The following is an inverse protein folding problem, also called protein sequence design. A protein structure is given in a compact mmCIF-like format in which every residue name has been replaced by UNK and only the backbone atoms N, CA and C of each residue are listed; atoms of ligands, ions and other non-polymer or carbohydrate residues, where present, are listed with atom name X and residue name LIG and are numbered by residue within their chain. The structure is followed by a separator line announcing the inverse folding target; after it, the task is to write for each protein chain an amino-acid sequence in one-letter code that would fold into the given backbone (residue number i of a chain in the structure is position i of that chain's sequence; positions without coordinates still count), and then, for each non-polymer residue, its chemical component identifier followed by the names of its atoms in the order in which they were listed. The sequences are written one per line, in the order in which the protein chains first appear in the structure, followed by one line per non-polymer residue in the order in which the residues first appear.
data_IF_454288807677
#
_entry.id   IF_454288807677
#
_cell.length_a   1.000
_cell.length_b   1.000
_cell.length_c   1.000
_cell.angle_alpha   90.00
_cell.angle_beta   90.00
_cell.angle_gamma   90.00
#
_symmetry.space_group_name_H-M   'P 1'
#
loop_
_entity.id
_entity.type
_entity.pdbx_description
1 polymer ?
#
# COMPACT_ATOMS: atom_id res chain seq x y z
N UNK A 1 4.65 -33.61 4.59
CA UNK A 1 4.39 -33.90 5.51
C UNK A 1 3.13 -33.00 5.34
N UNK A 2 2.08 -33.29 5.34
CA UNK A 2 0.33 -32.86 5.17
C UNK A 2 -0.06 -31.95 6.57
N UNK A 3 0.32 -30.88 5.94
CA UNK A 3 -0.88 -29.71 6.95
C UNK A 3 -1.90 -29.91 7.06
N UNK A 4 -2.25 -30.24 8.08
CA UNK A 4 -3.70 -30.54 8.20
C UNK A 4 -4.74 -29.77 8.00
N UNK A 5 -5.81 -28.79 7.29
CA UNK A 5 -6.62 -28.53 7.21
C UNK A 5 -7.71 -28.18 8.43
N UNK A 6 -7.39 -27.21 9.47
CA UNK A 6 -8.28 -26.93 10.70
C UNK A 6 -9.45 -27.10 9.94
N UNK A 7 -10.46 -27.54 10.71
CA UNK A 7 -12.38 -27.42 10.20
C UNK A 7 -12.71 -25.82 11.01
N UNK A 8 -12.90 -25.05 9.81
CA UNK A 8 -13.59 -23.91 10.43
C UNK A 8 -13.87 -22.98 9.43
N UNK A 9 -15.43 -23.09 9.20
CA UNK A 9 -16.27 -21.84 8.19
C UNK A 9 -15.66 -20.97 7.34
N UNK A 10 -15.43 -21.43 6.20
CA UNK A 10 -15.05 -20.51 5.08
C UNK A 10 -15.34 -19.25 5.61
N UNK A 11 -13.59 -18.41 6.16
CA UNK A 11 -13.55 -16.70 6.03
C UNK A 11 -13.29 -16.71 4.48
N UNK A 12 -14.07 -15.73 3.93
CA UNK A 12 -14.15 -15.41 2.76
C UNK A 12 -12.88 -14.22 2.97
N UNK A 13 -11.60 -14.84 2.14
CA UNK A 13 -10.60 -13.85 2.36
C UNK A 13 -11.18 -12.34 1.59
N UNK A 14 -10.89 -11.46 1.97
CA UNK A 14 -11.22 -10.27 1.29
C UNK A 14 -10.31 -10.05 -0.09
N UNK A 15 -11.50 -9.86 -1.12
CA UNK A 15 -10.83 -10.08 -2.64
C UNK A 15 -10.78 -8.44 -2.63
N UNK A 16 -8.66 -7.80 -2.71
CA UNK A 16 -8.52 -6.63 -3.11
C UNK A 16 -8.11 -6.82 -4.39
N UNK A 17 -8.38 -5.50 -5.03
CA UNK A 17 -7.81 -5.15 -6.93
C UNK A 17 -8.24 -7.06 -7.70
N UNK A 18 -9.45 -7.39 -6.90
CA UNK A 18 -9.78 -9.08 -7.71
C UNK A 18 -8.41 -10.02 -7.15
N UNK A 19 -7.63 -9.78 -6.46
CA UNK A 19 -6.86 -10.90 -5.86
C UNK A 19 -7.36 -11.16 -4.20
N UNK A 20 -7.14 -12.49 -4.36
CA UNK A 20 -7.42 -12.95 -2.45
C UNK A 20 -6.20 -13.06 -2.00
N UNK A 21 -6.28 -11.91 -0.67
CA UNK A 21 -5.29 -11.76 0.30
C UNK A 21 -5.78 -12.67 1.37
N UNK A 22 -4.59 -12.77 2.21
CA UNK A 22 -4.73 -13.56 3.72
C UNK A 22 -4.95 -12.85 4.45
N UNK A 23 -5.59 -13.20 5.47
CA UNK A 23 -5.63 -12.74 6.92
C UNK A 23 -4.61 -11.84 7.50
N UNK A 24 -2.67 -11.77 6.95
CA UNK A 24 -1.78 -11.17 7.47
C UNK A 24 -1.42 -11.02 6.07
N UNK A 25 -0.48 -9.10 6.22
CA UNK A 25 -0.19 -8.77 5.40
C UNK A 25 1.16 -8.19 5.92
N UNK A 26 2.06 -8.08 4.89
CA UNK A 26 3.61 -7.81 5.31
C UNK A 26 3.57 -6.01 5.15
N UNK A 27 3.88 -5.52 6.29
CA UNK A 27 4.74 -4.12 6.25
C UNK A 27 6.09 -3.75 5.79
N UNK A 28 6.38 -3.19 5.07
CA UNK A 28 7.61 -3.12 4.85
C UNK A 28 8.43 -1.27 5.73
N UNK A 29 8.00 -1.02 6.61
CA UNK A 29 8.51 0.03 7.47
C UNK A 29 9.67 -0.10 7.99
N UNK A 30 9.48 -1.31 8.57
CA UNK A 30 10.55 -1.77 9.79
C UNK A 30 11.80 -2.59 8.46
N UNK A 31 11.49 -2.54 6.99
CA UNK A 31 12.71 -2.98 6.69
C UNK A 31 13.31 -1.84 5.61
N UNK A 32 12.65 -0.41 5.63
CA UNK A 32 13.81 0.28 5.24
C UNK A 32 13.52 1.80 6.20
N UNK A 33 12.64 2.12 6.99
CA UNK A 33 12.05 3.05 7.55
C UNK A 33 12.60 3.00 9.49
N UNK A 34 14.08 2.47 9.41
CA UNK A 34 15.13 2.42 10.84
C UNK A 34 16.19 2.96 10.51
N UNK A 35 17.09 3.32 12.15
CA UNK A 35 18.48 3.80 11.96
C UNK A 35 19.02 2.88 11.29
N UNK A 36 19.24 1.89 11.92
CA UNK A 36 19.84 0.52 10.95
C UNK A 36 18.86 -0.47 10.55
N UNK A 37 18.68 -0.02 8.95
CA UNK A 37 17.71 -0.88 8.33
C UNK A 37 18.59 -2.50 7.95
N UNK A 38 17.70 -3.46 7.63
CA UNK A 38 18.71 -5.16 7.12
C UNK A 38 18.88 -4.78 5.80
N UNK A 39 20.29 -5.56 5.92
CA UNK A 39 20.61 -5.50 4.43
C UNK A 39 19.13 -5.56 3.20
N UNK A 40 19.82 -5.12 1.80
CA UNK A 40 18.54 -4.95 1.10
C UNK A 40 18.29 -6.81 0.99
N UNK A 41 19.74 -7.70 0.51
CA UNK A 41 19.58 -9.24 0.35
C UNK A 41 18.47 -10.01 1.04
N UNK A 42 18.96 -9.29 2.18
CA UNK A 42 17.76 -10.35 3.60
C UNK A 42 16.72 -9.59 3.66
N UNK A 43 16.21 -8.61 3.23
CA UNK A 43 14.92 -8.28 3.41
C UNK A 43 14.12 -8.81 1.96
N UNK A 44 15.01 -9.13 0.84
CA UNK A 44 14.37 -9.97 -0.13
C UNK A 44 13.70 -11.34 0.26
N UNK A 45 15.11 -12.07 0.98
CA UNK A 45 14.68 -13.06 1.60
C UNK A 45 13.44 -13.31 2.23
N UNK A 46 13.31 -12.42 3.23
CA UNK A 46 12.14 -12.16 4.34
C UNK A 46 10.80 -12.00 3.60
N UNK A 47 10.94 -11.40 2.22
CA UNK A 47 9.36 -11.32 1.23
C UNK A 47 9.54 -12.51 1.00
N UNK A 48 10.67 -13.01 0.42
CA UNK A 48 10.09 -14.41 -0.40
C UNK A 48 9.89 -15.67 0.52
N UNK A 49 10.25 -15.80 1.81
CA UNK A 49 9.66 -16.66 2.58
C UNK A 49 7.98 -15.79 3.33
N UNK A 50 8.08 -14.72 2.96
CA UNK A 50 6.63 -14.31 3.26
C UNK A 50 5.51 -14.58 2.55
N UNK A 51 5.89 -14.24 1.15
CA UNK A 51 5.09 -14.87 0.33
C UNK A 51 4.99 -16.33 -0.27
N UNK A 52 5.54 -17.25 0.21
CA UNK A 52 5.88 -18.47 0.31
C UNK A 52 5.13 -18.65 1.43
N UNK A 53 5.02 -18.43 2.33
CA UNK A 53 3.92 -18.30 3.40
C UNK A 53 2.45 -17.65 3.32
N UNK A 54 2.05 -17.36 2.12
CA UNK A 54 0.83 -17.03 1.73
C UNK A 54 0.53 -15.61 2.13
N UNK A 55 1.51 -14.74 2.71
CA UNK A 55 1.38 -13.49 3.01
C UNK A 55 1.76 -12.36 1.70
N UNK A 56 0.49 -12.12 0.98
CA UNK A 56 0.59 -11.73 0.04
C UNK A 56 0.03 -10.06 -0.38
N UNK A 57 -0.53 -9.89 1.14
CA UNK A 57 -0.58 -8.37 1.26
C UNK A 57 0.61 -7.64 1.41
N UNK A 58 1.77 -6.87 0.56
CA UNK A 58 2.69 -6.11 1.25
C UNK A 58 2.12 -4.37 0.87
N UNK A 59 2.29 -3.57 2.51
CA UNK A 59 2.28 -2.27 2.40
C UNK A 59 3.70 -1.73 2.44
N UNK A 60 3.56 -0.88 1.97
CA UNK A 60 5.31 0.25 1.47
C UNK A 60 4.89 1.60 1.77
N UNK A 61 5.75 2.40 1.67
CA UNK A 61 5.38 3.94 0.90
C UNK A 61 6.75 4.63 0.53
N UNK A 62 6.66 5.24 -0.48
CA UNK A 62 7.45 5.90 -1.27
C UNK A 62 8.73 6.92 0.04
N UNK A 63 8.08 7.24 0.95
CA UNK A 63 8.91 8.02 2.27
C UNK A 63 9.63 6.97 3.34
N UNK A 64 8.91 5.67 2.98
CA UNK A 64 9.62 4.72 4.09
C UNK A 64 11.27 4.65 3.91
N UNK A 65 12.15 5.49 4.30
CA UNK A 65 13.45 4.97 4.16
C UNK A 65 14.01 6.45 3.48
N UNK A 66 14.98 6.51 2.38
CA UNK A 66 15.69 7.60 2.00
C UNK A 66 15.43 7.09 0.53
N UNK A 67 15.19 8.39 -0.67
CA UNK A 67 14.74 7.95 -1.93
C UNK A 67 15.40 6.85 -2.39
N UNK A 68 17.14 7.04 -2.37
CA UNK A 68 17.57 5.54 -2.91
C UNK A 68 17.68 4.34 -2.47
N UNK A 69 16.21 3.83 -0.85
CA UNK A 69 16.77 2.68 -0.44
C UNK A 69 15.05 2.77 0.73
N UNK A 70 14.02 3.11 -0.22
CA UNK A 70 12.90 3.81 0.42
C UNK A 70 12.16 1.66 0.22
N UNK A 71 10.92 1.93 0.12
CA UNK A 71 9.98 0.54 0.10
C UNK A 71 10.17 -0.18 -1.51
N UNK A 72 9.68 1.13 -1.92
CA UNK A 72 9.71 0.60 -3.64
C UNK A 72 10.63 0.78 -4.06
N UNK A 73 11.66 1.06 -3.90
CA UNK A 73 13.25 0.51 -4.50
C UNK A 73 13.50 -0.87 -3.99
N UNK A 74 13.00 -1.18 -2.86
CA UNK A 74 13.44 -3.00 -2.46
C UNK A 74 12.37 -3.60 -2.96
N UNK A 75 10.92 -3.31 -3.53
CA UNK A 75 10.29 -3.81 -4.00
C UNK A 75 10.72 -4.15 -5.14
N UNK A 76 10.76 -2.64 -6.16
CA UNK A 76 11.79 -2.74 -7.36
C UNK A 76 12.92 -4.31 -7.33
N UNK A 77 13.50 -3.92 -6.59
CA UNK A 77 14.94 -4.76 -6.30
C UNK A 77 14.47 -6.81 -6.04
N UNK A 78 13.43 -6.45 -5.44
CA UNK A 78 12.34 -8.01 -5.13
C UNK A 78 11.51 -8.52 -6.33
N UNK A 79 11.01 -7.84 -7.57
CA UNK A 79 10.60 -8.50 -8.53
C UNK A 79 11.59 -8.52 -9.41
N UNK A 80 12.62 -7.74 -9.44
CA UNK A 80 13.60 -7.85 -10.65
C UNK A 80 14.24 -9.23 -10.27
N UNK A 81 14.54 -9.76 -9.37
CA UNK A 81 15.04 -11.15 -8.72
C UNK A 81 13.47 -12.24 -9.01
N UNK A 82 12.45 -11.97 -8.50
CA UNK A 82 11.45 -12.72 -8.59
C UNK A 82 10.41 -12.46 -9.61
N UNK A 83 10.58 -11.80 -10.73
CA UNK A 83 8.97 -11.49 -11.73
C UNK A 83 8.25 -12.00 -11.62
N UNK A 84 8.29 -13.69 -11.39
CA UNK A 84 7.23 -14.38 -11.21
C UNK A 84 5.92 -14.52 -10.40
N UNK A 85 6.77 -13.49 -9.19
CA UNK A 85 6.09 -13.57 -8.03
C UNK A 85 5.85 -12.05 -8.32
N UNK A 86 5.04 -10.96 -9.28
CA UNK A 86 4.50 -10.12 -9.12
C UNK A 86 3.17 -9.61 -9.13
N UNK A 87 2.43 -10.96 -10.22
CA UNK A 87 1.01 -11.13 -10.06
C UNK A 87 0.43 -11.70 -8.91
N UNK A 88 1.42 -12.27 -7.56
CA UNK A 88 0.97 -13.04 -6.80
C UNK A 88 0.86 -11.97 -5.62
N UNK A 89 1.61 -11.44 -5.72
CA UNK A 89 1.36 -9.74 -4.56
C UNK A 89 0.48 -8.71 -4.90
N UNK A 90 -0.49 -8.19 -3.83
CA UNK A 90 -0.86 -7.15 -4.00
C UNK A 90 -0.43 -6.22 -3.05
N UNK A 91 -0.22 -4.88 -4.17
CA UNK A 91 0.83 -3.89 -3.31
C UNK A 91 0.04 -2.89 -3.07
N UNK A 92 0.45 -2.32 -1.75
CA UNK A 92 -0.66 -1.30 -1.30
C UNK A 92 0.02 -0.41 -0.44
N UNK A 93 0.62 1.04 -1.28
CA UNK A 93 1.48 2.19 -1.08
C UNK A 93 0.69 3.20 -0.71
N UNK A 94 1.85 3.76 0.18
CA UNK A 94 1.65 5.18 0.65
C UNK A 94 2.30 6.22 0.10
N UNK A 95 1.76 6.79 -0.66
CA UNK A 95 2.30 7.71 -1.66
C UNK A 95 1.84 9.41 -1.54
N UNK A 96 2.16 10.26 -2.27
CA UNK A 96 1.18 11.70 -2.07
C UNK A 96 1.73 12.49 -0.98
N UNK A 97 2.91 11.84 -0.18
CA UNK A 97 3.68 13.40 0.56
C UNK A 97 4.08 14.08 -0.33
N UNK A 98 4.50 15.40 0.30
CA UNK A 98 5.29 16.32 -0.12
C UNK A 98 6.15 16.53 0.06
N UNK A 99 7.39 17.47 0.52
CA UNK A 99 8.67 17.36 0.84
C UNK A 99 8.77 16.74 2.37
N UNK A 100 9.27 15.97 2.31
CA UNK A 100 9.36 14.75 3.67
C UNK A 100 8.28 14.08 3.57
N UNK A 101 7.69 14.15 5.06
CA UNK A 101 6.26 13.30 5.78
C UNK A 101 4.75 14.52 5.55
N UNK A 102 4.98 15.61 4.99
CA UNK A 102 3.87 16.32 5.02
C UNK A 102 2.49 15.94 3.90
N UNK A 103 1.29 15.96 4.19
CA UNK A 103 0.41 15.60 3.07
C UNK A 103 0.47 16.73 2.35
N UNK A 104 0.26 16.68 0.85
CA UNK A 104 0.24 17.42 -0.26
C UNK A 104 -0.89 16.94 -0.96
N UNK A 105 -2.21 17.83 -0.78
CA UNK A 105 -3.17 17.37 -1.55
C UNK A 105 -3.52 17.70 -3.34
N UNK A 106 -3.17 18.75 -3.45
CA UNK A 106 -3.18 19.15 -4.36
C UNK A 106 -2.85 18.71 -5.95
N UNK A 107 -3.88 18.83 -6.56
CA UNK A 107 -3.55 18.40 -7.90
C UNK A 107 -2.27 17.74 -8.61
N UNK A 108 -1.75 18.96 -8.39
CA UNK A 108 -0.16 18.97 -9.30
C UNK A 108 0.48 17.60 -8.29
N UNK A 109 1.04 17.78 -6.99
CA UNK A 109 1.12 17.10 -5.88
C UNK A 109 0.67 16.09 -5.45
N UNK A 110 -0.45 15.45 -5.68
CA UNK A 110 -0.71 14.14 -5.99
C UNK A 110 -0.20 13.22 -7.46
N UNK A 111 -0.99 14.28 -8.29
CA UNK A 111 -0.17 13.59 -9.87
C UNK A 111 1.56 13.05 -9.66
N UNK A 112 2.37 14.24 -9.41
CA UNK A 112 3.94 13.95 -8.88
C UNK A 112 3.86 12.64 -8.53
N UNK A 113 3.45 12.65 -7.51
CA UNK A 113 3.72 11.61 -6.11
C UNK A 113 3.14 10.31 -6.94
N UNK A 114 2.13 10.18 -7.16
CA UNK A 114 1.41 8.92 -7.80
C UNK A 114 2.47 8.55 -9.25
N UNK A 115 2.80 9.45 -10.22
CA UNK A 115 3.86 8.85 -11.16
C UNK A 115 5.18 8.52 -10.77
N UNK A 116 5.61 9.50 -9.46
CA UNK A 116 6.71 9.11 -8.64
C UNK A 116 6.81 7.41 -8.06
N UNK A 117 5.91 6.98 -7.77
CA UNK A 117 5.70 5.82 -6.97
C UNK A 117 5.71 5.00 -8.31
N UNK A 118 4.75 5.11 -9.07
CA UNK A 118 4.64 4.34 -10.46
C UNK A 118 5.63 4.03 -11.00
N UNK A 119 6.93 4.86 -11.37
CA UNK A 119 8.09 5.21 -11.72
C UNK A 119 9.40 3.86 -11.02
N UNK A 120 9.06 4.10 -10.08
CA UNK A 120 10.08 3.16 -9.18
C UNK A 120 9.86 1.89 -9.09
N UNK A 121 8.77 1.67 -9.73
CA UNK A 121 8.68 0.13 -9.74
C UNK A 121 9.15 -0.34 -11.37
N UNK A 122 9.86 0.41 -11.69
CA UNK A 122 10.02 0.68 -13.86
C UNK A 122 9.16 -0.66 -14.62
N UNK A 123 8.07 -0.86 -13.98
CA UNK A 123 7.51 -1.69 -14.75
C UNK A 123 7.19 -3.49 -14.26
N UNK A 124 7.82 -3.04 -13.21
CA UNK A 124 8.05 -4.86 -12.25
C UNK A 124 6.74 -5.33 -11.80
N UNK A 125 5.86 -3.99 -11.54
CA UNK A 125 4.93 -4.42 -10.69
C UNK A 125 3.41 -3.59 -10.98
N UNK A 126 2.45 -3.77 -10.73
CA UNK A 126 1.43 -2.77 -11.07
C UNK A 126 1.07 -2.49 -9.57
N UNK A 127 1.13 -1.01 -8.92
CA UNK A 127 0.19 -0.61 -7.99
C UNK A 127 -1.16 -1.05 -7.54
N UNK A 128 -1.58 -1.89 -6.90
CA UNK A 128 -3.23 -2.51 -6.65
C UNK A 128 -4.17 -1.53 -6.23
N UNK A 129 -3.16 -0.86 -4.97
CA UNK A 129 -3.73 0.20 -4.32
C UNK A 129 -2.90 0.84 -3.59
N UNK A 130 -2.90 3.01 -3.63
CA UNK A 130 -2.43 3.42 -3.29
C UNK A 130 -3.28 4.97 -2.65
N UNK A 131 -2.39 5.17 -1.83
CA UNK A 131 -3.29 6.54 -1.08
C UNK A 131 -2.23 7.12 -0.60
N UNK A 132 -3.06 8.36 -0.46
CA UNK A 132 -2.11 9.50 0.92
C UNK A 132 -1.41 9.13 2.25
N UNK A 133 -0.49 9.48 2.17
CA UNK A 133 0.51 9.44 3.64
C UNK A 133 -0.70 9.77 4.44
N UNK A 134 -1.20 10.81 4.62
CA UNK A 134 -2.26 11.86 5.35
C UNK A 134 -3.67 12.73 4.69
N UNK A 135 -4.73 12.84 5.22
CA UNK A 135 -5.35 13.63 4.33
C UNK A 135 -4.49 15.15 4.45
N UNK A 136 -4.70 15.98 3.50
CA UNK A 136 -4.19 16.77 3.57
C UNK A 136 -5.37 18.05 4.16
N UNK A 137 -5.31 18.20 5.33
CA UNK A 137 -6.51 19.68 5.68
C UNK A 137 -6.51 20.91 4.99
N UNK A 138 -5.59 20.98 3.97
CA UNK A 138 -5.43 22.05 3.15
C UNK A 138 -6.24 22.37 1.84
N UNK A 139 -6.33 20.89 1.26
CA UNK A 139 -6.97 20.76 -0.04
C UNK A 139 -8.08 20.07 0.61
N UNK A 140 -9.34 20.50 -0.34
CA UNK A 140 -10.68 19.63 -0.41
C UNK A 140 -10.53 18.17 -0.87
N UNK A 141 -11.28 17.82 -0.24
CA UNK A 141 -11.28 15.90 -0.28
C UNK A 141 -11.13 15.72 -1.69
N UNK A 142 -12.24 16.52 -2.29
CA UNK A 142 -13.12 16.33 -3.99
C UNK A 142 -12.12 16.64 -4.78
N UNK A 143 -11.36 17.46 -4.92
CA UNK A 143 -10.05 17.84 -5.46
C UNK A 143 -8.93 17.03 -5.47
N UNK A 144 -8.40 16.46 -4.31
CA UNK A 144 -7.74 15.79 -4.04
C UNK A 144 -7.78 14.19 -4.84
N UNK A 145 -9.39 13.68 -4.31
CA UNK A 145 -10.14 12.45 -5.31
C UNK A 145 -10.00 12.29 -6.28
N UNK A 146 -10.69 13.59 -6.95
CA UNK A 146 -10.94 13.24 -7.90
C UNK A 146 -9.32 12.70 -9.46
N UNK A 147 -8.36 13.17 -8.62
CA UNK A 147 -7.15 12.89 -9.02
C UNK A 147 -6.84 11.27 -8.97
N UNK A 148 -7.10 10.99 -7.67
CA UNK A 148 -7.30 9.31 -7.66
C UNK A 148 -8.24 8.45 -8.49
N UNK A 149 -8.93 9.28 -8.88
CA UNK A 149 -10.35 8.31 -9.36
C UNK A 149 -9.72 8.98 -11.11
N UNK A 150 -9.20 9.56 -11.74
CA UNK A 150 -8.45 9.54 -12.89
C UNK A 150 -7.36 8.28 -12.58
N UNK A 151 -6.36 8.22 -11.82
CA UNK A 151 -5.56 7.24 -12.33
C UNK A 151 -6.16 5.41 -11.93
N UNK A 152 -7.69 5.32 -11.09
CA UNK A 152 -8.23 4.21 -11.33
C UNK A 152 -8.52 4.12 -12.22
N UNK A 153 -9.26 4.67 -13.12
CA UNK A 153 -9.96 4.81 -15.01
C UNK A 153 -9.38 4.38 -15.43
N UNK A 154 -8.02 5.16 -15.28
CA UNK A 154 -6.95 4.96 -16.64
C UNK A 154 -6.29 3.69 -16.29
N UNK A 155 -6.48 3.26 -15.73
CA UNK A 155 -5.93 1.59 -14.92
C UNK A 155 -4.32 1.89 -13.90
N UNK A 156 -3.84 3.06 -14.43
CA UNK A 156 -2.30 3.25 -13.44
C UNK A 156 -2.72 2.66 -11.62
N UNK A 157 -3.24 2.62 -11.16
CA UNK A 157 -3.56 2.05 -10.16
C UNK A 157 -4.80 1.22 -10.17
N UNK A 158 -4.94 0.47 -9.18
CA UNK A 158 -6.08 -1.00 -9.32
C UNK A 158 -7.36 -0.08 -8.07
N UNK A 159 -6.85 0.85 -7.44
CA UNK A 159 -8.17 1.36 -6.47
C UNK A 159 -7.45 2.32 -5.20
N UNK A 160 -8.36 3.13 -4.58
CA UNK A 160 -8.15 3.64 -3.53
C UNK A 160 -8.17 3.10 -2.05
N UNK A 161 -7.45 3.19 -1.15
CA UNK A 161 -7.75 2.43 0.48
C UNK A 161 -7.24 4.20 0.81
N UNK A 162 -7.96 4.42 2.42
CA UNK A 162 -7.61 5.01 3.74
C UNK A 162 -6.88 4.74 4.48
N UNK A 163 -6.44 5.92 5.77
CA UNK A 163 -5.64 5.10 6.61
C UNK A 163 -6.02 6.29 7.98
N UNK A 164 -6.79 6.31 8.95
CA UNK A 164 -6.86 6.91 10.43
C UNK A 164 -7.66 7.60 9.82
N UNK A 165 -8.44 7.56 8.99
CA UNK A 165 -9.94 8.74 9.18
C UNK A 165 -11.30 8.42 9.70
N UNK A 166 -11.87 9.48 10.09
CA UNK A 166 -13.30 9.56 10.59
C UNK A 166 -14.15 8.74 9.65
N UNK A 167 -15.18 8.45 10.00
CA UNK A 167 -16.18 7.92 9.35
C UNK A 167 -16.84 9.05 8.26
N UNK A 168 -17.19 10.14 8.82
CA UNK A 168 -17.83 11.38 8.02
C UNK A 168 -16.25 11.14 6.82
N UNK A 169 -15.16 11.23 6.85
CA UNK A 169 -14.05 10.81 5.86
C UNK A 169 -14.38 10.45 4.86
N UNK A 170 -14.70 9.46 5.36
CA UNK A 170 -14.83 7.91 4.17
C UNK A 170 -16.03 7.94 3.93
N UNK A 171 -17.69 8.93 4.10
CA UNK A 171 -18.50 8.76 3.54
C UNK A 171 -18.07 9.77 2.72
N UNK A 172 -17.50 11.23 2.55
CA UNK A 172 -17.38 11.90 1.95
C UNK A 172 -16.63 11.26 0.64
N UNK A 173 -15.73 10.54 0.88
CA UNK A 173 -14.32 10.04 -0.20
C UNK A 173 -15.43 9.15 -1.23
N UNK A 174 -16.13 8.03 -0.52
CA UNK A 174 -17.21 7.40 -0.64
C UNK A 174 -18.14 7.85 -2.14
N UNK A 175 -18.43 9.20 -1.99
CA UNK A 175 -18.92 9.30 -3.31
C UNK A 175 -18.36 10.23 -4.22
N UNK A 176 -17.21 9.78 -4.30
CA UNK A 176 -16.29 10.27 -5.45
C UNK A 176 -15.65 9.47 -5.87
N UNK A 177 -14.92 8.10 -5.21
CA UNK A 177 -14.32 7.23 -5.76
C UNK A 177 -14.69 6.39 -4.84
N UNK A 178 -14.65 4.66 -5.37
CA UNK A 178 -14.43 3.26 -5.09
C UNK A 178 -13.10 3.26 -3.92
N UNK A 179 -13.79 3.00 -3.05
CA UNK A 179 -12.48 2.81 -1.31
C UNK A 179 -12.80 1.30 -1.12
N UNK A 180 -11.61 1.00 -1.64
CA UNK A 180 -11.27 -0.74 -1.20
C UNK A 180 -11.59 -0.65 -0.12
N UNK A 181 -10.67 -0.23 1.09
CA UNK A 181 -10.77 -0.45 2.32
C UNK A 181 -10.06 0.71 3.27
N UNK A 182 -10.21 0.79 4.67
CA UNK A 182 -9.81 1.56 5.41
C UNK A 182 -8.69 0.98 6.58
N UNK A 183 -7.17 1.37 6.92
CA UNK A 183 -6.33 0.81 7.62
C UNK A 183 -6.51 1.57 8.37
N UNK A 184 -6.87 1.22 9.92
CA UNK A 184 -6.73 1.85 11.46
C UNK A 184 -5.52 0.80 12.61
N UNK A 185 -5.46 1.53 13.12
CA UNK A 185 -4.40 1.51 14.21
C UNK A 185 -5.00 0.44 15.19
N UNK A 186 -4.98 -0.49 15.64
CA UNK A 186 -5.52 -1.23 16.22
C UNK A 186 -4.38 -2.14 17.23
N UNK A 187 -4.37 -1.95 18.90
CA UNK A 187 -3.67 -2.77 19.48
C UNK A 187 -4.27 -2.92 20.74
N UNK A 188 -3.53 -3.32 22.29
CA UNK A 188 -3.70 -3.52 23.22
C UNK A 188 -4.32 -2.21 23.93
N UNK A 189 -3.31 -1.78 23.45
CA UNK A 189 -3.28 0.13 23.54
C UNK A 189 -4.14 0.92 23.15
N UNK A 190 -4.26 0.33 21.78
CA UNK A 190 -5.35 1.33 21.13
C UNK A 190 -6.43 0.64 20.39
N UNK A 191 -7.57 0.71 20.54
CA UNK A 191 -8.50 -0.22 20.54
C UNK A 191 -9.83 0.91 20.52
N UNK A 192 -9.54 2.66 20.42
CA UNK A 192 -10.59 3.49 19.82
C UNK A 192 -10.05 3.66 18.77
N UNK A 193 -10.90 3.09 17.73
CA UNK A 193 -10.56 3.51 15.86
C UNK A 193 -12.23 3.98 15.50
N UNK A 194 -12.46 4.80 14.41
CA UNK A 194 -13.49 5.21 13.82
C UNK A 194 -14.42 6.19 14.58
#
# INVERSE_FOLDING_TARGET
MQVNSLPGKFRLLPKLSLKEVGPIGRGLMGSTWRKDPIPTEDAIKVLKAALDSGVNLWNGADFYGPPEANSLILLEKYFTKHPEDANKVVLSIKGASGAGTSPNGTPEGVRKALNAAIAQLKGHNKIDLLKPGRIDPNTPLDVTFKVYEEYVQSGKIGGVRLLEVKATTIKAISKITQITYVKVELSLYVHHFL
#
